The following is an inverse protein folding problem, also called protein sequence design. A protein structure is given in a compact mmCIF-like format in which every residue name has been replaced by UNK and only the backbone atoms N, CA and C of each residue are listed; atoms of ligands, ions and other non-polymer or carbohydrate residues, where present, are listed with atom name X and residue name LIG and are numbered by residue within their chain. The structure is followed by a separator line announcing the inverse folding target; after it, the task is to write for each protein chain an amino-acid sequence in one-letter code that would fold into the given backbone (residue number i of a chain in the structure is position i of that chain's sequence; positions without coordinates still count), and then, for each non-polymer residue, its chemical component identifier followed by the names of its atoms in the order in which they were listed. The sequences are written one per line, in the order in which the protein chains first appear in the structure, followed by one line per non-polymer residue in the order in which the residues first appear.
data_IF_956277575947
#
_entry.id   IF_956277575947
#
_cell.length_a   1.000
_cell.length_b   1.000
_cell.length_c   1.000
_cell.angle_alpha   90.00
_cell.angle_beta   90.00
_cell.angle_gamma   90.00
#
_symmetry.space_group_name_H-M   'P 1'
#
loop_
_entity.id
_entity.type
_entity.pdbx_description
1 polymer ?
#
# COMPACT_ATOMS: atom_id res chain seq x y z
N UNK A 1 -2.85 -23.27 2.89
CA UNK A 1 -1.18 -22.17 2.86
C UNK A 1 -1.31 -20.94 3.35
N UNK A 2 -0.79 -20.43 3.86
CA UNK A 2 -0.07 -19.20 3.67
C UNK A 2 0.24 -18.78 2.98
N UNK A 3 0.23 -17.81 1.81
CA UNK A 3 1.07 -17.72 0.77
C UNK A 3 2.30 -16.33 1.50
N UNK A 4 3.42 -16.84 1.13
CA UNK A 4 4.50 -15.88 1.15
C UNK A 4 4.66 -14.80 0.83
N UNK A 5 4.67 -13.57 1.90
CA UNK A 5 5.29 -11.99 1.39
C UNK A 5 5.88 -12.19 0.03
N UNK A 6 4.81 -11.38 -1.05
CA UNK A 6 6.43 -11.65 -2.24
C UNK A 6 7.90 -10.86 -1.54
N UNK A 7 9.04 -11.19 -1.80
CA UNK A 7 10.06 -10.29 -1.89
C UNK A 7 10.29 -9.13 -3.00
N UNK A 8 9.89 -7.74 -2.41
CA UNK A 8 10.44 -6.20 -3.48
C UNK A 8 12.00 -6.58 -3.55
N UNK A 9 12.29 -6.20 -4.19
CA UNK A 9 14.03 -5.81 -4.31
C UNK A 9 14.14 -3.63 -3.87
N UNK A 10 14.93 -3.96 -3.45
CA UNK A 10 15.54 -2.43 -2.94
C UNK A 10 15.29 -1.71 -3.98
N UNK A 11 14.82 -0.42 -3.45
CA UNK A 11 14.86 0.70 -4.67
C UNK A 11 16.06 1.52 -4.84
N UNK A 12 16.15 2.96 -5.65
CA UNK A 12 17.21 3.67 -5.36
C UNK A 12 17.46 3.93 -4.00
N UNK A 13 16.13 4.81 -3.46
CA UNK A 13 15.92 4.90 -2.51
C UNK A 13 15.35 4.74 -1.16
N UNK A 14 14.43 3.61 -1.99
CA UNK A 14 13.38 3.10 -0.81
C UNK A 14 13.88 1.39 -0.14
N UNK A 15 13.97 1.07 0.57
CA UNK A 15 13.58 -0.20 1.05
C UNK A 15 12.28 -0.89 1.44
N UNK A 16 11.83 -1.54 0.59
CA UNK A 16 10.38 -2.01 1.60
C UNK A 16 10.63 -3.28 2.15
N UNK A 17 10.55 -3.10 3.54
CA UNK A 17 10.99 -4.02 4.49
C UNK A 17 9.26 -4.52 5.04
N UNK A 18 8.85 -6.13 4.87
CA UNK A 18 7.90 -6.79 5.05
C UNK A 18 7.07 -6.38 6.90
N UNK A 19 6.28 -5.93 6.86
CA UNK A 19 5.50 -5.61 8.37
C UNK A 19 5.71 -6.45 8.52
N UNK A 20 6.31 -6.00 10.31
CA UNK A 20 6.18 -6.63 11.84
C UNK A 20 5.54 -5.82 12.62
N UNK A 21 5.23 -6.27 13.83
CA UNK A 21 4.64 -5.78 15.08
C UNK A 21 5.27 -4.47 15.42
N UNK A 22 6.92 -4.86 15.66
CA UNK A 22 7.78 -4.07 16.05
C UNK A 22 7.77 -2.57 15.42
N UNK A 23 7.34 -2.63 14.35
CA UNK A 23 7.41 -1.35 13.41
C UNK A 23 6.17 -0.35 14.14
N UNK A 24 5.01 -0.79 14.41
CA UNK A 24 4.12 0.23 15.71
C UNK A 24 4.70 1.23 15.97
N UNK A 25 5.72 1.50 16.33
CA UNK A 25 6.06 2.43 17.67
C UNK A 25 6.55 3.80 16.49
N UNK A 26 7.43 3.21 15.99
CA UNK A 26 8.02 4.44 14.55
C UNK A 26 7.07 4.76 13.70
N UNK A 27 5.78 3.77 13.17
CA UNK A 27 4.85 3.98 12.27
C UNK A 27 3.53 5.02 12.88
N UNK A 28 3.35 4.85 14.12
CA UNK A 28 2.86 5.99 14.93
C UNK A 28 3.41 6.94 15.06
N UNK A 29 4.34 7.70 14.92
CA UNK A 29 4.81 9.13 14.29
C UNK A 29 4.78 9.60 12.92
N UNK A 30 5.16 8.43 12.10
CA UNK A 30 4.85 8.65 10.46
C UNK A 30 3.55 8.90 9.97
N UNK A 31 2.47 8.35 10.97
CA UNK A 31 1.12 8.82 10.73
C UNK A 31 0.12 9.43 11.11
N UNK A 32 1.02 10.28 12.19
CA UNK A 32 0.46 10.92 13.33
C UNK A 32 -0.36 12.30 12.86
N UNK A 33 0.05 12.81 11.14
CA UNK A 33 -0.45 13.87 10.74
C UNK A 33 -2.25 13.84 10.10
N UNK A 34 -3.29 14.46 11.17
CA UNK A 34 -4.50 14.43 10.78
C UNK A 34 -4.73 14.52 8.97
N UNK A 35 -3.99 15.34 8.58
CA UNK A 35 -4.10 15.63 7.26
C UNK A 35 -3.76 14.32 5.87
N UNK A 36 -3.25 13.10 6.59
CA UNK A 36 -2.63 11.68 5.92
C UNK A 36 -4.73 11.11 6.02
N UNK A 37 -5.61 11.64 6.46
CA UNK A 37 -6.52 11.42 6.95
C UNK A 37 -8.03 11.78 5.83
N UNK A 38 -7.61 13.37 5.42
CA UNK A 38 -8.47 13.92 4.79
C UNK A 38 -9.50 13.10 4.11
N UNK A 39 -8.93 12.05 2.70
CA UNK A 39 -9.77 11.65 2.14
C UNK A 39 -10.08 10.11 2.18
N UNK A 40 -9.48 9.13 3.34
CA UNK A 40 -10.04 8.22 3.95
C UNK A 40 -10.83 8.43 4.94
N UNK A 41 -10.81 9.23 5.90
CA UNK A 41 -11.85 9.88 6.91
C UNK A 41 -10.71 8.73 8.00
N UNK A 42 -11.13 9.13 9.62
CA UNK A 42 -10.56 8.45 10.42
C UNK A 42 -9.42 9.53 11.23
N UNK A 43 -8.77 8.85 12.08
CA UNK A 43 -8.05 9.53 12.83
C UNK A 43 -6.80 9.13 12.93
N UNK A 44 -5.42 9.78 13.19
CA UNK A 44 -4.07 9.03 13.95
C UNK A 44 -4.84 7.96 14.82
N UNK A 45 -3.92 6.93 14.59
CA UNK A 45 -4.39 5.63 14.95
C UNK A 45 -2.59 6.05 16.28
N UNK A 46 -2.94 5.87 17.63
CA UNK A 46 -1.94 5.22 18.65
C UNK A 46 -0.87 4.23 18.49
N UNK A 47 0.22 3.99 19.04
CA UNK A 47 1.20 3.27 18.94
C UNK A 47 0.43 1.83 19.24
N UNK A 48 -0.56 1.91 20.40
CA UNK A 48 -1.03 0.60 20.48
C UNK A 48 -2.12 0.44 19.85
N UNK A 49 -3.16 1.36 19.03
CA UNK A 49 -3.93 1.24 18.28
C UNK A 49 -2.86 0.09 16.57
N UNK A 50 -2.09 0.92 16.45
CA UNK A 50 -1.33 0.03 15.44
C UNK A 50 -0.94 -1.47 15.70
N UNK A 51 -0.08 -1.75 16.78
CA UNK A 51 0.28 -2.64 17.67
C UNK A 51 -0.61 -3.75 17.41
N UNK A 52 -2.04 -3.67 17.86
CA UNK A 52 -3.30 -4.40 17.34
C UNK A 52 -3.39 -4.61 16.13
N UNK A 53 -3.39 -3.34 15.33
CA UNK A 53 -3.61 -3.60 13.66
C UNK A 53 -2.73 -4.45 12.98
N UNK A 54 -1.31 -4.57 13.11
CA UNK A 54 -0.17 -5.16 12.71
C UNK A 54 -0.14 -7.01 13.51
N UNK A 55 -0.89 -7.10 14.15
CA UNK A 55 -0.98 -8.44 15.10
C UNK A 55 -1.73 -8.87 13.94
N UNK A 56 -2.97 -8.26 13.83
CA UNK A 56 -3.65 -8.99 12.93
C UNK A 56 -3.84 -9.09 11.14
N UNK A 57 -2.57 -7.85 11.07
CA UNK A 57 -2.36 -7.77 9.80
C UNK A 57 -1.33 -8.89 9.22
N UNK A 58 -0.50 -8.87 10.07
CA UNK A 58 0.77 -10.09 10.01
C UNK A 58 0.28 -11.29 10.22
N UNK A 59 -1.07 -11.72 10.85
CA UNK A 59 -1.35 -12.94 11.09
C UNK A 59 -1.75 -13.86 9.63
N UNK A 60 -2.22 -12.65 8.76
CA UNK A 60 -2.84 -12.96 7.77
C UNK A 60 -4.67 -12.71 7.71
N UNK A 61 -4.81 -12.50 6.22
CA UNK A 61 -6.49 -13.24 6.09
C UNK A 61 -7.14 -13.96 6.88
N UNK A 62 -8.36 -14.01 7.74
CA UNK A 62 -9.20 -15.15 7.70
C UNK A 62 -10.06 -15.80 6.99
N UNK A 63 -10.30 -14.93 5.78
CA UNK A 63 -10.50 -15.79 4.52
C UNK A 63 -9.61 -16.57 4.15
N UNK A 64 -9.52 -18.02 3.53
CA UNK A 64 -8.97 -18.54 2.78
C UNK A 64 -8.74 -18.02 1.23
N UNK A 65 -9.74 -17.38 0.85
CA UNK A 65 -9.88 -17.01 -0.87
C UNK A 65 -9.08 -15.50 -0.87
N UNK A 66 -8.44 -14.68 0.36
CA UNK A 66 -8.20 -13.62 0.66
C UNK A 66 -6.69 -13.88 0.85
N UNK A 67 -5.34 -12.80 0.38
CA UNK A 67 -3.99 -12.57 0.87
C UNK A 67 -3.70 -11.21 1.65
N UNK A 68 -3.19 -11.14 2.59
CA UNK A 68 -2.77 -9.83 2.69
C UNK A 68 -1.29 -10.10 2.78
N UNK A 69 -0.56 -8.56 2.22
CA UNK A 69 0.41 -8.57 2.34
C UNK A 69 0.95 -6.90 2.05
N UNK A 70 1.88 -6.71 3.32
CA UNK A 70 1.83 -5.58 3.57
C UNK A 70 3.27 -5.00 4.26
N UNK A 71 4.15 -3.84 3.81
CA UNK A 71 5.80 -3.75 3.43
C UNK A 71 5.28 -2.18 4.29
N UNK A 72 6.32 -2.19 5.47
CA UNK A 72 6.93 -0.31 5.49
C UNK A 72 8.06 -0.11 4.72
N UNK A 73 8.02 1.62 4.56
CA UNK A 73 8.86 1.89 3.41
C UNK A 73 10.24 2.66 4.46
N UNK A 74 11.29 2.52 3.94
CA UNK A 74 12.18 2.78 4.65
C UNK A 74 13.18 3.78 3.77
N UNK A 75 13.23 5.02 4.04
CA UNK A 75 14.45 5.46 3.60
C UNK A 75 15.46 6.67 4.44
N UNK A 76 17.32 6.46 4.03
CA UNK A 76 17.76 6.71 4.85
C UNK A 76 17.73 6.26 6.44
N UNK A 77 17.20 4.88 6.88
CA UNK A 77 17.58 4.23 7.91
C UNK A 77 15.34 4.64 8.86
N UNK A 78 14.89 5.39 8.02
CA UNK A 78 13.70 5.57 8.91
C UNK A 78 12.83 5.49 8.41
N UNK A 79 11.74 4.92 8.52
CA UNK A 79 10.60 4.44 8.17
C UNK A 79 9.56 5.71 7.82
N UNK A 80 9.30 5.60 6.72
CA UNK A 80 8.71 7.03 6.18
C UNK A 80 7.21 6.67 5.22
N UNK A 81 6.50 5.27 4.95
CA UNK A 81 4.96 5.09 5.49
C UNK A 81 5.39 3.51 4.89
N UNK A 82 4.18 3.13 4.61
CA UNK A 82 3.39 2.00 3.55
C UNK A 82 2.88 1.69 2.57
N UNK A 83 2.82 0.56 2.02
CA UNK A 83 2.08 -0.14 0.38
C UNK A 83 1.79 -1.57 1.09
N UNK A 84 0.63 -1.40 0.25
CA UNK A 84 -0.15 -3.01 1.07
C UNK A 84 -0.98 -3.60 -0.36
N UNK A 85 -0.93 -4.99 -0.46
CA UNK A 85 -2.03 -5.47 -1.63
C UNK A 85 -2.84 -6.69 -0.80
N UNK A 86 -3.73 -6.31 -1.29
CA UNK A 86 -5.18 -7.56 -0.70
C UNK A 86 -5.30 -8.28 -2.12
N UNK A 87 -4.80 -9.83 -1.92
CA UNK A 87 -4.89 -10.42 -3.10
C UNK A 87 -6.33 -11.24 -2.75
N UNK A 88 -6.98 -11.39 -4.14
CA UNK A 88 -8.49 -12.06 -3.97
C UNK A 88 -8.65 -12.24 -5.69
N UNK A 89 -8.77 -13.47 -6.03
CA UNK A 89 -9.07 -13.60 -7.28
C UNK A 89 -8.83 -13.29 -8.44
N UNK A 90 -7.32 -13.60 -8.09
CA UNK A 90 -6.78 -12.98 -9.10
C UNK A 90 -6.63 -11.55 -9.72
N UNK A 91 -6.85 -11.09 -8.74
CA UNK A 91 -6.79 -9.34 -8.35
C UNK A 91 -5.82 -8.94 -7.25
N UNK A 92 -4.99 -8.34 -7.50
CA UNK A 92 -4.41 -7.45 -6.59
C UNK A 92 -5.19 -6.54 -6.09
N UNK A 93 -5.27 -5.64 -4.73
CA UNK A 93 -5.53 -4.25 -5.05
C UNK A 93 -4.61 -3.92 -3.69
N UNK A 94 -4.02 -2.58 -4.51
CA UNK A 94 -2.93 -1.97 -3.97
C UNK A 94 -3.17 -0.75 -3.35
N UNK A 95 -2.65 -0.25 -2.20
CA UNK A 95 -2.66 1.17 -1.46
C UNK A 95 -1.61 1.60 -0.84
N UNK A 96 -1.56 2.56 -0.43
CA UNK A 96 -0.18 3.65 -0.22
C UNK A 96 -0.42 4.73 0.93
N UNK A 97 0.51 5.13 1.52
CA UNK A 97 0.91 6.23 2.44
C UNK A 97 2.32 6.40 2.73
N UNK A 98 2.39 7.38 2.21
CA UNK A 98 3.72 8.48 2.67
C UNK A 98 3.51 9.24 3.43
N UNK A 99 4.27 9.54 4.74
CA UNK A 99 4.03 10.69 5.92
C UNK A 99 4.49 12.02 5.58
N UNK A 100 3.57 12.56 5.89
CA UNK A 100 3.85 14.26 5.73
C UNK A 100 5.43 14.40 5.83
N UNK A 101 6.28 14.58 6.05
CA UNK A 101 7.42 15.03 6.17
C UNK A 101 8.37 14.27 5.08
N UNK A 102 8.00 13.29 4.12
CA UNK A 102 8.54 12.53 3.34
C UNK A 102 7.57 13.03 1.92
N UNK A 103 6.80 13.35 1.68
CA UNK A 103 5.56 13.84 0.72
C UNK A 103 6.82 14.80 -0.37
N UNK A 104 5.98 15.18 -1.42
CA UNK A 104 6.55 15.63 -2.49
C UNK A 104 8.12 15.17 -3.03
N UNK A 105 8.84 14.26 -2.85
CA UNK A 105 10.22 13.53 -3.08
C UNK A 105 9.89 12.64 -3.88
N UNK A 106 8.70 12.39 -4.80
CA UNK A 106 8.28 11.16 -5.36
C UNK A 106 9.10 9.64 -4.78
N UNK A 107 8.57 9.71 -3.37
CA UNK A 107 8.82 8.16 -2.79
C UNK A 107 7.74 7.10 -2.88
N UNK A 108 6.52 7.48 -2.77
CA UNK A 108 5.34 6.89 -3.08
C UNK A 108 5.26 6.26 -4.48
N UNK A 109 5.56 7.04 -5.54
CA UNK A 109 5.73 6.54 -7.18
C UNK A 109 6.84 5.62 -6.88
N UNK A 110 7.77 6.10 -6.18
CA UNK A 110 8.95 4.88 -6.79
C UNK A 110 8.34 3.38 -5.55
N UNK A 111 7.64 3.54 -4.60
CA UNK A 111 7.39 2.65 -4.14
C UNK A 111 6.43 1.18 -4.81
N UNK A 112 5.30 2.28 -5.01
CA UNK A 112 4.51 1.61 -5.64
C UNK A 112 4.74 1.09 -7.13
N UNK A 113 5.88 1.72 -7.76
CA UNK A 113 6.39 0.87 -9.18
C UNK A 113 6.81 -0.12 -8.90
N UNK A 114 7.82 0.05 -7.64
CA UNK A 114 8.73 -1.37 -7.26
C UNK A 114 7.44 -2.60 -6.88
N UNK A 115 6.47 -2.41 -5.99
CA UNK A 115 5.22 -3.47 -5.68
C UNK A 115 4.77 -3.79 -6.62
N UNK A 116 4.33 -2.91 -7.24
CA UNK A 116 3.14 -3.37 -8.78
C UNK A 116 4.61 -4.58 -9.79
N UNK A 117 5.40 -3.86 -10.24
CA UNK A 117 6.20 -4.89 -10.47
C UNK A 117 6.82 -6.63 -10.22
N UNK A 118 6.69 -6.30 -8.64
CA UNK A 118 7.24 -7.55 -8.16
C UNK A 118 6.01 -8.38 -7.53
N UNK A 119 5.01 -7.99 -7.49
CA UNK A 119 3.18 -8.51 -7.25
C UNK A 119 3.32 -9.22 -9.07
N UNK A 120 2.91 -10.81 -8.51
CA UNK A 120 2.53 -12.04 -9.81
C UNK A 120 0.96 -11.26 -9.72
N UNK A 121 0.23 -11.74 -10.67
CA UNK A 121 -0.87 -11.80 -11.25
C UNK A 121 -1.23 -10.70 -12.40
N UNK A 122 -2.68 -11.29 -12.84
CA UNK A 122 -2.37 -10.39 -14.44
C UNK A 122 -3.41 -9.22 -14.18
N UNK A 123 -3.51 -8.92 -12.89
CA UNK A 123 -4.56 -7.44 -12.30
C UNK A 123 -4.49 -6.18 -11.16
N UNK A 124 -3.89 -5.84 -11.45
CA UNK A 124 -3.62 -4.16 -10.26
C UNK A 124 -4.66 -3.92 -10.20
N UNK A 125 -5.42 -3.38 -8.79
CA UNK A 125 -6.13 -2.47 -8.58
C UNK A 125 -6.18 -1.18 -7.55
N UNK A 126 -6.57 -0.35 -8.04
CA UNK A 126 -5.90 0.74 -6.75
C UNK A 126 -7.49 1.99 -6.86
N UNK A 127 -7.83 2.04 -5.57
CA UNK A 127 -8.99 2.91 -5.50
C UNK A 127 -8.88 4.49 -4.92
N UNK A 128 -9.06 5.10 -5.64
CA UNK A 128 -8.47 6.37 -5.20
C UNK A 128 -9.63 7.88 -5.65
N UNK A 129 -9.65 8.30 -4.27
CA UNK A 129 -10.76 9.18 -4.18
C UNK A 129 -10.62 10.68 -5.36
N UNK A 130 -11.95 10.43 -6.40
CA UNK A 130 -11.20 11.82 -7.06
C UNK A 130 -11.23 12.73 -7.02
N UNK A 131 -11.06 13.48 -5.61
CA UNK A 131 -10.54 14.64 -5.24
C UNK A 131 -9.00 14.26 -4.89
N UNK A 132 -8.26 13.38 -4.72
CA UNK A 132 -6.95 13.31 -4.01
C UNK A 132 -5.73 13.07 -5.27
N UNK A 133 -5.56 14.50 -6.19
CA UNK A 133 -5.12 14.38 -7.27
C UNK A 133 -3.50 13.67 -7.05
N UNK A 134 -2.93 13.73 -6.13
CA UNK A 134 -1.96 13.13 -5.68
C UNK A 134 -1.35 11.71 -6.05
N UNK A 135 -2.58 10.97 -5.41
CA UNK A 135 -2.64 9.19 -5.32
C UNK A 135 -2.96 9.26 -6.79
N UNK A 136 -3.83 9.77 -7.56
CA UNK A 136 -4.17 9.97 -9.01
C UNK A 136 -3.10 9.57 -9.93
N UNK A 137 -2.02 10.76 -9.42
CA UNK A 137 -0.72 10.70 -10.21
C UNK A 137 0.12 9.29 -9.97
N UNK A 138 0.10 9.26 -8.57
CA UNK A 138 0.86 7.63 -7.79
C UNK A 138 0.39 6.44 -9.07
N UNK A 139 -1.10 6.49 -8.88
CA UNK A 139 -1.58 5.12 -9.73
C UNK A 139 -1.11 5.55 -11.44
N UNK A 140 -1.01 6.98 -11.34
CA UNK A 140 -0.48 6.46 -13.04
C UNK A 140 0.51 6.59 -13.80
N UNK A 141 1.02 6.78 -12.51
CA UNK A 141 2.88 6.79 -12.78
C UNK A 141 3.44 5.44 -12.91
N UNK A 142 2.51 4.41 -11.61
CA UNK A 142 2.72 2.93 -11.88
C UNK A 142 1.66 2.30 -12.81
N UNK A 143 1.22 3.06 -14.11
CA UNK A 143 0.82 2.07 -15.21
C UNK A 143 -0.68 1.83 -14.73
N UNK A 144 -1.61 2.13 -14.31
CA UNK A 144 -2.93 1.77 -13.59
C UNK A 144 -3.63 2.48 -14.60
N UNK A 145 -4.62 2.86 -14.85
CA UNK A 145 -5.82 3.87 -15.43
C UNK A 145 -6.96 4.08 -14.80
N UNK A 146 -7.64 4.84 -14.74
CA UNK A 146 -8.99 4.86 -14.22
C UNK A 146 -9.84 4.82 -15.10
N UNK A 147 -11.06 3.71 -14.40
CA UNK A 147 -11.68 3.23 -14.90
C UNK A 147 -13.50 3.97 -14.87
N UNK A 148 -14.54 4.05 -15.40
CA UNK A 148 -15.75 4.13 -14.69
C UNK A 148 -16.74 3.59 -13.81
N UNK A 149 -15.83 2.57 -13.14
CA UNK A 149 -16.07 2.20 -12.07
C UNK A 149 -16.37 2.46 -10.89
N UNK A 150 -16.85 2.93 -9.74
CA UNK A 150 -16.47 3.34 -8.07
C UNK A 150 -17.09 2.46 -7.25
N UNK A 151 -16.32 2.21 -5.68
CA UNK A 151 -16.39 2.05 -4.69
C UNK A 151 -16.10 2.64 -3.68
N UNK A 152 -17.73 2.92 -3.02
CA UNK A 152 -17.98 4.12 -1.57
C UNK A 152 -16.80 5.47 -2.04
N UNK A 153 -17.58 5.83 -2.99
CA UNK A 153 -17.14 7.24 -3.65
C UNK A 153 -15.54 7.45 -4.20
N UNK A 154 -15.04 5.92 -3.99
CA UNK A 154 -13.94 6.21 -5.14
C UNK A 154 -13.36 5.74 -6.51
N UNK A 155 -12.77 6.33 -7.39
CA UNK A 155 -13.07 5.54 -8.43
C UNK A 155 -11.61 4.04 -8.50
N UNK A 156 -12.12 3.01 -8.99
CA UNK A 156 -11.22 2.22 -9.55
C UNK A 156 -10.28 2.84 -10.92
N UNK A 157 -8.87 2.39 -10.34
CA UNK A 157 -8.12 2.26 -11.27
C UNK A 157 -7.20 0.89 -11.69
N UNK A 158 -7.18 0.17 -12.36
CA UNK A 158 -6.44 -0.70 -12.93
C UNK A 158 -5.20 -0.87 -13.75
N UNK A 159 -4.53 -2.11 -13.65
CA UNK A 159 -3.24 -2.62 -14.46
C UNK A 159 -3.55 -3.83 -15.00
N UNK A 160 -4.02 -4.25 -16.25
CA UNK A 160 -4.22 -5.40 -16.56
C UNK A 160 -3.26 -5.93 -17.65
N UNK A 161 -2.73 -7.30 -17.29
CA UNK A 161 -1.14 -7.82 -17.55
C UNK A 161 -0.81 -9.13 -18.25
N UNK A 162 -0.38 -9.28 -19.64
CA UNK A 162 -0.69 -10.61 -19.96
C UNK A 162 0.32 -11.61 -19.62
N UNK A 163 0.36 -12.81 -19.03
CA UNK A 163 0.64 -13.71 -19.00
C UNK A 163 1.77 -13.56 -17.72
N UNK A 164 1.13 -13.03 -16.75
CA UNK A 164 1.25 -13.24 -15.75
C UNK A 164 0.35 -13.70 -14.32
N UNK A 165 0.55 -14.59 -13.88
CA UNK A 165 -0.62 -15.74 -13.24
C UNK A 165 0.05 -15.68 -11.50
N UNK A 166 -0.29 -15.80 -10.56
CA UNK A 166 -0.55 -16.32 -8.89
C UNK A 166 0.47 -17.61 -8.60
#
# INVERSE_FOLDING_TARGET
MTRSTPEVPPTARLDLVPLRVEHAEEMAGVLADPALYAFTGGEPPSAEQLRARYERQTAGSPDPAEAWFNWVLRADGRLCGYVQATVRAGEAEVAWVVGTPWQGRGYAVEAVRALVAALPGPTVVAHVHPGHAASAAVARAAGLLPTDRELDGEVRWELRRAGRSW
#
